data_IF_212357705514
#
_entry.id   IF_212357705514
#
_cell.length_a   1.000
_cell.length_b   1.000
_cell.length_c   1.000
_cell.angle_alpha   90.00
_cell.angle_beta   90.00
_cell.angle_gamma   90.00
#
_symmetry.space_group_name_H-M   'P 1'
#
loop_
_entity.id
_entity.type
_entity.pdbx_description
1 polymer ?
#
# COMPACT_ATOMS: atom_id res chain seq x y z
N UNK A 1 0.39 -23.63 19.18
CA UNK A 1 -0.04 -22.43 18.58
C UNK A 1 -1.43 -22.65 18.10
N UNK A 2 -2.20 -21.28 18.43
CA UNK A 2 -3.69 -21.29 18.12
C UNK A 2 -3.17 -21.35 15.86
N UNK A 3 -4.30 -22.01 15.82
CA UNK A 3 -3.88 -21.98 13.84
C UNK A 3 -4.14 -20.19 13.25
N UNK A 4 -3.59 -19.96 12.50
CA UNK A 4 -3.39 -18.91 12.32
C UNK A 4 -4.58 -18.58 11.09
N UNK A 5 -5.36 -17.99 11.93
CA UNK A 5 -6.66 -17.46 11.43
C UNK A 5 -6.42 -16.61 10.26
N UNK A 6 -6.65 -16.64 8.84
CA UNK A 6 -6.45 -15.52 8.27
C UNK A 6 -7.37 -14.56 8.65
N UNK A 7 -6.61 -13.02 8.62
CA UNK A 7 -7.26 -12.09 8.94
C UNK A 7 -7.63 -11.17 7.64
N UNK A 8 -9.26 -11.05 7.54
CA UNK A 8 -9.63 -10.26 6.64
C UNK A 8 -10.35 -8.95 7.52
N UNK A 9 -9.68 -7.76 6.88
CA UNK A 9 -10.48 -6.15 7.19
C UNK A 9 -11.46 -6.22 6.53
N UNK A 10 -12.43 -5.18 6.82
CA UNK A 10 -13.55 -5.09 6.65
C UNK A 10 -13.20 -4.01 5.27
N UNK A 11 -12.07 -3.28 5.26
CA UNK A 11 -11.54 -2.52 4.40
C UNK A 11 -10.11 -2.11 4.48
N UNK A 12 -9.36 -1.52 3.74
CA UNK A 12 -7.77 -1.58 3.64
C UNK A 12 -7.46 -0.23 2.81
N UNK A 13 -6.71 0.17 2.88
CA UNK A 13 -5.70 1.40 2.10
C UNK A 13 -4.66 1.14 2.11
N UNK A 14 -3.82 0.82 0.92
CA UNK A 14 -2.59 0.54 0.62
C UNK A 14 -2.06 2.34 0.31
N UNK A 15 -1.01 2.99 0.80
CA UNK A 15 -0.40 4.43 0.51
C UNK A 15 0.75 3.94 0.26
N UNK A 16 1.22 4.45 -1.04
CA UNK A 16 2.95 4.15 -1.53
C UNK A 16 2.94 5.05 -2.48
N UNK A 17 4.66 5.10 -2.67
CA UNK A 17 4.95 6.30 -3.66
C UNK A 17 4.34 6.25 -5.02
N UNK A 18 4.69 5.23 -5.67
CA UNK A 18 4.61 5.02 -7.37
C UNK A 18 3.33 4.03 -7.51
N UNK A 19 3.34 4.14 -8.75
CA UNK A 19 2.79 3.13 -9.55
C UNK A 19 3.69 1.50 -9.60
N UNK A 20 3.44 0.20 -9.39
CA UNK A 20 3.94 -0.30 -9.05
C UNK A 20 4.17 -0.93 -7.87
N UNK A 21 4.17 0.05 -7.25
CA UNK A 21 5.15 -0.58 -5.80
C UNK A 21 3.76 -1.32 -4.95
N UNK A 22 2.79 -1.27 -4.92
CA UNK A 22 1.80 -2.40 -4.18
C UNK A 22 2.04 -3.94 -5.30
N UNK A 23 2.61 -3.64 -6.35
CA UNK A 23 2.51 -4.73 -7.18
C UNK A 23 3.57 -5.70 -6.39
N UNK A 24 4.69 -5.34 -6.16
CA UNK A 24 5.85 -5.15 -5.81
C UNK A 24 5.82 -5.72 -4.56
N UNK A 25 5.25 -5.27 -3.62
CA UNK A 25 5.06 -5.51 -1.97
C UNK A 25 4.02 -6.19 -1.61
N UNK A 26 2.78 -5.49 -1.94
CA UNK A 26 1.13 -6.27 -0.49
C UNK A 26 0.52 -7.01 -1.56
N UNK A 27 0.32 -6.62 -3.09
CA UNK A 27 -0.82 -6.88 -4.09
C UNK A 27 -1.23 -8.04 -3.49
N UNK A 28 -0.44 -9.32 -3.51
CA UNK A 28 -1.22 -10.69 -3.36
C UNK A 28 -2.09 -10.98 -1.85
N UNK A 29 -1.52 -9.91 -0.96
CA UNK A 29 -2.52 -9.87 0.46
C UNK A 29 -3.91 -9.27 -0.29
N UNK A 30 -3.99 -8.00 -1.00
CA UNK A 30 -4.49 -6.77 -0.82
C UNK A 30 -5.44 -7.68 -1.64
N UNK A 31 -5.42 -8.19 -2.87
CA UNK A 31 -6.37 -9.25 -3.73
C UNK A 31 -6.82 -10.22 -3.10
N UNK A 32 -5.87 -11.18 -2.12
CA UNK A 32 -6.67 -12.06 -1.01
C UNK A 32 -8.16 -11.21 -0.44
N UNK A 33 -7.58 -10.26 0.38
CA UNK A 33 -8.63 -9.89 1.37
C UNK A 33 -9.74 -9.02 0.63
N UNK A 34 -9.64 -8.53 -0.94
CA UNK A 34 -10.86 -8.30 -1.93
C UNK A 34 -11.62 -9.66 -2.11
N UNK A 35 -10.86 -10.98 -2.59
CA UNK A 35 -10.95 -11.89 -3.07
C UNK A 35 -12.35 -12.32 -1.91
N UNK A 36 -11.99 -12.38 -0.62
CA UNK A 36 -12.85 -12.32 0.86
C UNK A 36 -13.87 -11.64 0.99
N UNK A 37 -13.86 -10.32 0.29
CA UNK A 37 -15.35 -9.40 0.71
C UNK A 37 -14.84 -8.09 1.04
N UNK A 38 -13.55 -7.25 1.12
CA UNK A 38 -13.06 -6.37 1.98
C UNK A 38 -13.05 -5.85 0.90
N UNK A 39 -13.36 -4.14 1.04
CA UNK A 39 -13.24 -2.89 0.19
C UNK A 39 -11.56 -2.32 0.05
N UNK A 40 -10.96 -2.56 -0.95
CA UNK A 40 -9.41 -1.87 -1.00
C UNK A 40 -9.42 -0.76 -1.94
N UNK A 41 -8.61 0.74 -1.27
CA UNK A 41 -8.49 1.75 -2.00
C UNK A 41 -6.94 1.47 -2.45
N UNK A 42 -6.21 1.92 -3.04
CA UNK A 42 -4.99 1.99 -3.77
C UNK A 42 -4.68 3.87 -3.04
N UNK A 43 -3.77 4.03 -2.85
CA UNK A 43 -3.25 5.69 -2.86
C UNK A 43 -2.22 6.20 -3.16
N UNK A 44 -1.78 6.69 -4.53
CA UNK A 44 -0.44 6.68 -4.78
C UNK A 44 -0.02 8.42 -4.86
N UNK A 45 0.99 8.66 -4.10
CA UNK A 45 1.54 10.04 -4.00
C UNK A 45 2.01 10.66 -4.82
N UNK A 46 2.46 9.90 -5.78
CA UNK A 46 2.85 10.53 -7.54
C UNK A 46 2.13 9.57 -8.47
N UNK A 47 2.13 10.00 -9.76
CA UNK A 47 1.85 9.59 -11.06
C UNK A 47 2.77 8.59 -11.46
N UNK A 48 4.31 9.18 -10.91
CA UNK A 48 5.38 8.30 -11.49
C UNK A 48 5.97 8.51 -12.76
N UNK A 49 5.58 10.42 -12.51
CA UNK A 49 5.44 11.01 -14.31
C UNK A 49 6.75 11.17 -14.82
N UNK A 50 8.33 10.67 -14.26
CA UNK A 50 9.53 10.85 -14.16
C UNK A 50 10.51 9.29 -14.43
N UNK A 51 9.13 7.94 -13.95
CA UNK A 51 10.15 7.05 -14.34
C UNK A 51 9.72 6.15 -15.53
N UNK A 52 9.59 6.66 -17.09
CA UNK A 52 9.81 6.59 -18.32
C UNK A 52 10.66 7.26 -18.82
N UNK A 53 11.57 6.61 -19.41
CA UNK A 53 13.25 7.13 -19.61
C UNK A 53 12.90 6.93 -20.67
N UNK A 54 12.29 6.91 -21.65
CA UNK A 54 11.93 7.08 -23.04
C UNK A 54 12.04 8.38 -23.65
N UNK A 55 13.52 8.68 -24.66
CA UNK A 55 13.78 9.99 -25.08
C UNK A 55 12.52 10.81 -25.92
N UNK A 56 12.00 12.13 -25.44
CA UNK A 56 11.07 12.62 -26.03
C UNK A 56 9.43 12.23 -24.98
N UNK A 57 9.60 11.32 -24.30
CA UNK A 57 8.45 11.16 -23.17
C UNK A 57 8.36 12.44 -22.65
N UNK A 58 7.16 12.83 -22.73
CA UNK A 58 6.19 14.02 -21.96
C UNK A 58 6.11 13.35 -20.22
N UNK A 59 6.51 14.44 -19.20
CA UNK A 59 5.96 14.15 -18.03
C UNK A 59 3.89 14.07 -17.95
N UNK A 60 3.33 14.81 -18.60
CA UNK A 60 2.39 14.43 -19.08
C UNK A 60 1.72 13.25 -19.52
N UNK A 61 2.73 12.51 -20.97
CA UNK A 61 2.22 11.70 -21.29
C UNK A 61 2.19 10.50 -20.52
N UNK A 62 3.87 10.52 -19.53
CA UNK A 62 4.19 9.98 -18.52
C UNK A 62 3.15 9.68 -17.68
N UNK A 63 2.52 10.20 -17.18
CA UNK A 63 1.44 10.30 -16.25
C UNK A 63 0.31 9.32 -16.41
N UNK A 64 -0.10 9.86 -17.71
CA UNK A 64 -1.02 9.14 -18.41
C UNK A 64 -0.94 7.40 -18.74
N UNK A 65 0.09 7.11 -19.10
CA UNK A 65 0.51 5.59 -19.37
C UNK A 65 0.34 5.33 -17.88
N UNK A 66 1.30 5.42 -16.87
CA UNK A 66 1.29 5.28 -15.79
C UNK A 66 -0.36 5.09 -14.58
N UNK A 67 -0.67 5.90 -14.55
CA UNK A 67 -1.92 5.61 -14.29
C UNK A 67 -3.11 4.75 -15.08
N UNK A 68 -3.15 4.75 -16.20
CA UNK A 68 -3.59 3.66 -16.82
C UNK A 68 -3.22 1.99 -16.80
N UNK A 69 -2.32 1.75 -16.66
CA UNK A 69 -1.39 1.07 -16.13
C UNK A 69 -1.73 0.78 -14.42
N UNK A 70 -1.50 1.46 -13.82
CA UNK A 70 -1.97 1.18 -11.94
C UNK A 70 -3.97 1.09 -12.02
N UNK A 71 -4.59 1.65 -12.89
CA UNK A 71 -5.71 1.70 -12.96
C UNK A 71 -6.01 0.13 -13.41
N UNK A 72 -5.42 -0.64 -14.56
CA UNK A 72 -5.32 -1.78 -14.69
C UNK A 72 -5.09 -3.00 -13.63
N UNK A 73 -4.13 -2.59 -13.26
CA UNK A 73 -3.62 -3.66 -11.97
C UNK A 73 -4.32 -3.54 -10.62
N UNK A 74 -4.90 -2.34 -10.33
CA UNK A 74 -5.71 -2.47 -9.32
C UNK A 74 -7.35 -3.32 -9.90
N UNK A 75 -7.36 -3.12 -10.98
CA UNK A 75 -9.02 -3.86 -11.44
C UNK A 75 -8.40 -5.49 -11.44
N UNK A 76 -7.35 -5.84 -11.56
CA UNK A 76 -6.61 -7.26 -12.15
C UNK A 76 -6.79 -7.71 -10.58
N UNK A 77 -6.46 -6.64 -9.69
CA UNK A 77 -6.13 -7.07 -7.86
C UNK A 77 -7.58 -6.99 -7.11
N UNK A 78 -8.77 -6.15 -8.07
CA UNK A 78 -9.78 -5.88 -7.25
C UNK A 78 -9.94 -5.32 -6.31
N UNK A 79 -9.05 -4.39 -6.60
CA UNK A 79 -9.09 -2.90 -5.79
C UNK A 79 -10.94 -2.36 -6.19
N UNK A 80 -10.87 -1.46 -5.43
CA UNK A 80 -12.57 -0.90 -5.37
C UNK A 80 -11.70 0.41 -6.16
N UNK A 81 -10.65 1.38 -5.80
CA UNK A 81 -10.66 2.71 -6.02
C UNK A 81 -9.18 2.97 -6.28
N UNK A 82 -8.44 4.01 -7.10
CA UNK A 82 -7.24 3.96 -6.98
C UNK A 82 -7.18 5.93 -6.94
N UNK A 83 -6.30 6.24 -6.33
CA UNK A 83 -6.37 7.69 -5.85
C UNK A 83 -5.13 7.98 -6.31
N UNK A 84 -5.38 9.12 -7.03
CA UNK A 84 -3.15 9.95 -7.17
C UNK A 84 -3.47 11.28 -6.84
N UNK A 85 -2.06 11.39 -6.23
CA UNK A 85 -2.31 12.34 -5.45
C UNK A 85 -1.52 13.56 -6.02
N UNK A 86 -0.91 12.98 -7.37
CA UNK A 86 -0.03 13.87 -8.18
C UNK A 86 1.33 14.55 -7.97
N UNK A 87 1.82 14.31 -6.49
CA UNK A 87 3.04 14.87 -5.87
C UNK A 87 4.39 14.74 -6.78
N UNK A 88 5.07 15.69 -7.02
CA UNK A 88 6.17 15.42 -8.27
C UNK A 88 7.19 14.41 -7.29
N UNK A 89 6.94 13.71 -8.84
CA UNK A 89 7.82 12.32 -8.56
C UNK A 89 9.40 12.27 -8.32
N UNK A 90 9.84 11.93 -8.15
CA UNK A 90 11.24 11.87 -8.17
C UNK A 90 11.80 12.84 -6.68
N UNK A 91 11.04 13.60 -6.10
CA UNK A 91 11.08 14.49 -5.12
C UNK A 91 9.92 15.12 -4.23
N UNK A 92 9.63 13.76 -3.83
CA UNK A 92 8.34 13.37 -3.16
C UNK A 92 8.98 13.75 -1.70
N UNK A 93 8.34 14.85 -0.72
CA UNK A 93 9.08 15.07 0.87
C UNK A 93 7.61 14.71 1.79
N UNK A 94 7.94 14.37 2.85
CA UNK A 94 6.77 14.22 3.94
C UNK A 94 6.24 15.43 4.22
N UNK A 95 6.02 16.02 3.57
CA UNK A 95 5.18 17.57 3.62
C UNK A 95 3.62 17.33 4.43
N UNK A 96 3.66 18.57 5.62
CA UNK A 96 2.13 18.80 6.13
C UNK A 96 1.18 18.86 4.88
N UNK A 97 1.71 19.27 3.78
CA UNK A 97 0.42 19.23 2.63
C UNK A 97 -0.07 17.95 2.34
N UNK A 98 1.43 16.93 2.09
CA UNK A 98 0.97 15.19 2.02
C UNK A 98 0.30 14.92 2.66
N UNK A 99 0.56 14.98 4.64
CA UNK A 99 0.11 14.62 5.34
C UNK A 99 -1.42 15.29 5.26
N UNK A 100 -1.96 15.95 4.85
CA UNK A 100 -3.08 16.89 4.68
C UNK A 100 -4.34 15.72 3.96
N UNK A 101 -3.45 15.93 2.66
CA UNK A 101 -4.39 14.86 1.51
C UNK A 101 -3.96 13.81 1.47
N UNK A 102 -3.09 12.91 2.79
CA UNK A 102 -3.38 11.72 3.25
C UNK A 102 -4.46 11.52 4.09
N UNK A 103 -5.11 12.38 5.67
CA UNK A 103 -5.19 12.32 6.42
C UNK A 103 -7.52 12.50 5.75
N UNK A 104 -7.66 13.40 4.71
CA UNK A 104 -8.64 13.72 3.68
C UNK A 104 -8.63 12.45 3.31
N UNK A 105 -8.21 11.79 2.44
CA UNK A 105 -8.31 10.38 2.14
C UNK A 105 -8.52 9.05 2.90
N UNK A 106 -7.75 8.89 4.37
CA UNK A 106 -7.98 7.96 5.42
C UNK A 106 -9.59 8.31 6.07
N UNK A 107 -9.93 9.70 6.21
CA UNK A 107 -11.59 9.84 6.81
C UNK A 107 -12.68 9.77 5.30
N UNK A 108 -12.21 10.05 4.27
CA UNK A 108 -13.22 9.75 3.68
C UNK A 108 -13.48 8.17 3.04
N UNK A 109 -12.13 7.24 3.15
CA UNK A 109 -12.74 6.10 2.65
C UNK A 109 -13.33 4.95 3.96
N UNK A 110 -12.35 5.38 4.96
CA UNK A 110 -12.47 5.15 6.62
C UNK A 110 -12.06 3.64 6.33
N UNK A 111 -10.60 3.45 6.50
CA UNK A 111 -10.15 2.07 6.27
C UNK A 111 -9.82 1.51 7.76
N UNK A 112 -10.44 0.07 7.93
CA UNK A 112 -10.06 -0.85 8.76
C UNK A 112 -8.23 -1.33 9.07
N UNK A 113 -7.50 -1.37 7.69
CA UNK A 113 -6.22 -1.50 7.75
C UNK A 113 -5.50 -0.38 7.35
N UNK A 114 -4.98 0.17 7.15
CA UNK A 114 -3.59 1.02 6.46
C UNK A 114 -2.80 0.26 6.23
N UNK A 115 -2.46 0.08 4.97
CA UNK A 115 -0.84 -0.99 4.19
C UNK A 115 0.34 0.59 3.76
N UNK A 116 1.73 0.62 4.30
CA UNK A 116 2.38 1.47 3.64
C UNK A 116 3.64 0.92 4.11
N UNK A 117 4.77 1.10 3.51
CA UNK A 117 6.43 0.87 3.29
C UNK A 117 6.78 1.39 4.90
N UNK A 118 8.01 0.66 4.92
CA UNK A 118 8.59 1.12 6.20
C UNK A 118 9.61 2.07 5.96
N UNK A 119 9.43 3.14 6.87
CA UNK A 119 10.12 5.02 6.53
C UNK A 119 11.66 4.61 6.79
N UNK A 120 12.07 3.43 7.96
CA UNK A 120 13.12 3.59 8.35
C UNK A 120 14.57 2.99 7.37
N UNK A 121 13.79 2.24 6.57
CA UNK A 121 14.91 1.22 5.71
C UNK A 121 15.73 1.81 4.81
N UNK A 122 17.04 2.44 4.54
CA UNK A 122 17.59 3.11 3.46
C UNK A 122 17.75 2.29 2.76
N UNK A 123 18.82 1.15 4.31
CA UNK A 123 19.67 0.28 2.54
C UNK A 123 19.00 -1.33 2.56
N UNK A 124 18.74 -1.58 1.55
CA UNK A 124 17.62 -2.68 0.96
C UNK A 124 18.87 -3.79 0.60
N UNK A 125 19.21 -4.39 1.24
CA UNK A 125 20.41 -5.47 0.85
C UNK A 125 21.83 -4.88 0.93
N UNK A 126 22.42 -5.52 0.05
CA UNK A 126 24.03 -5.03 -0.05
C UNK A 126 24.34 -4.20 -1.10
N UNK A 127 23.44 -3.99 -2.47
CA UNK A 127 23.26 -3.08 -3.33
C UNK A 127 22.16 -2.63 -3.67
N UNK A 128 21.30 -2.01 -3.11
CA UNK A 128 20.15 -1.47 -3.21
C UNK A 128 19.55 -0.20 -2.03
N UNK A 129 20.20 1.26 -2.40
CA UNK A 129 19.12 1.83 -1.70
C UNK A 129 17.77 2.55 -1.77
N UNK A 130 17.35 2.49 -1.06
CA UNK A 130 15.37 2.33 -0.83
C UNK A 130 15.41 3.91 -0.99
N UNK A 131 14.63 3.83 -2.60
CA UNK A 131 14.42 5.09 -3.27
C UNK A 131 13.89 6.42 -1.97
N UNK A 132 14.21 7.53 -2.15
CA UNK A 132 13.86 8.14 -1.07
C UNK A 132 12.14 8.45 -1.31
N UNK A 133 11.65 8.70 -2.26
CA UNK A 133 9.96 8.91 -2.35
C UNK A 133 9.23 7.82 -1.93
N UNK A 134 9.71 6.75 -1.71
CA UNK A 134 9.03 5.22 -0.43
C UNK A 134 9.50 5.91 1.20
N UNK A 135 10.38 5.98 1.11
CA UNK A 135 10.54 6.77 2.50
C UNK A 135 9.65 7.55 3.15
N UNK A 136 9.77 8.62 2.00
CA UNK A 136 8.74 10.17 2.22
C UNK A 136 7.07 9.96 2.61
N UNK A 137 6.62 8.51 1.62
CA UNK A 137 5.38 8.47 1.21
C UNK A 137 5.25 7.21 2.78
N UNK A 138 6.10 6.32 3.10
CA UNK A 138 5.36 5.49 4.12
C UNK A 138 5.81 6.96 5.07
N UNK A 139 6.64 7.66 5.96
CA UNK A 139 6.58 8.88 6.82
C UNK A 139 5.41 9.54 6.84
N UNK A 140 4.67 9.92 5.34
CA UNK A 140 3.69 10.74 5.40
C UNK A 140 2.64 9.58 5.81
N UNK A 141 2.41 8.36 5.48
CA UNK A 141 1.47 7.85 5.37
C UNK A 141 1.06 7.66 7.31
N UNK A 142 2.15 6.85 7.60
CA UNK A 142 2.22 6.72 8.79
C UNK A 142 1.75 7.79 10.01
N UNK A 143 2.53 8.96 9.85
CA UNK A 143 1.65 10.39 10.74
C UNK A 143 0.48 10.66 10.22
N UNK A 144 -0.13 10.29 8.94
CA UNK A 144 -1.35 10.50 8.15
C UNK A 144 -2.25 9.82 9.25
N UNK A 145 -1.63 8.77 9.56
CA UNK A 145 -2.72 7.45 10.14
C UNK A 145 -2.80 7.51 11.59
N UNK A 146 -1.57 7.99 12.34
CA UNK A 146 -1.85 8.23 13.47
C UNK A 146 -0.65 9.24 13.66
N UNK A 147 -0.86 10.48 14.69
CA UNK A 147 -2.47 10.56 15.12
C UNK A 147 -3.54 10.90 14.22
N UNK A 148 -3.17 11.68 13.46
CA UNK A 148 -3.71 13.00 12.51
C UNK A 148 -5.17 12.43 12.02
N UNK A 149 -5.53 11.33 11.50
CA UNK A 149 -6.53 11.26 11.01
C UNK A 149 -7.46 10.29 11.98
N UNK A 150 -7.55 10.34 13.04
CA UNK A 150 -7.74 10.28 14.42
C UNK A 150 -8.43 11.32 15.45
N UNK A 151 -7.58 12.56 14.84
CA UNK A 151 -7.80 13.69 15.85
C UNK A 151 -8.72 14.72 15.05
N UNK A 152 -9.90 14.97 15.83
CA UNK A 152 -11.08 15.45 15.20
C UNK A 152 -10.76 17.47 14.75
N UNK A 153 -9.73 17.76 15.59
CA UNK A 153 -9.13 19.17 15.94
C UNK A 153 -7.56 19.54 15.02
N UNK A 154 -7.26 18.63 14.86
CA UNK A 154 -6.03 18.40 13.19
C UNK A 154 -6.74 18.31 11.96
N UNK A 155 -7.16 19.57 10.88
CA UNK A 155 -7.44 19.28 9.52
C UNK A 155 -8.67 19.81 9.91
N UNK A 156 -9.04 20.59 10.59
CA UNK A 156 -10.95 20.70 11.14
C UNK A 156 -11.53 21.20 9.23
N UNK A 157 -11.09 21.74 8.40
CA UNK A 157 -11.49 21.76 7.22
C UNK A 157 -12.21 20.84 6.48
N UNK A 158 -11.08 19.15 6.94
CA UNK A 158 -11.89 18.50 6.21
C UNK A 158 -12.58 17.70 6.76
N UNK A 159 -13.23 18.00 8.19
CA UNK A 159 -14.73 17.49 8.64
C UNK A 159 -15.47 18.69 8.55
N UNK A 160 -14.99 19.81 7.81
CA UNK A 160 -15.92 20.34 7.45
C UNK A 160 -16.35 20.08 6.06
N UNK A 161 -15.67 19.62 5.04
CA UNK A 161 -15.82 18.98 4.12
C UNK A 161 -17.24 17.48 4.24
N UNK A 162 -17.52 17.19 5.50
CA UNK A 162 -17.74 15.77 5.69
C UNK A 162 -17.10 14.90 6.33
N UNK A 163 -15.64 14.54 6.25
CA UNK A 163 -15.03 13.72 6.37
C UNK A 163 -14.74 13.79 8.14
N UNK A 164 -15.71 12.86 8.84
CA UNK A 164 -15.45 12.94 10.36
C UNK A 164 -13.90 12.21 10.53
N UNK A 165 -13.46 12.39 11.97
CA UNK A 165 -12.15 11.82 12.26
C UNK A 165 -12.26 10.13 11.98
N UNK A 166 -11.37 9.96 12.03
CA UNK A 166 -11.22 7.83 11.76
C UNK A 166 -10.06 7.52 12.15
N UNK A 167 -10.12 6.72 13.29
CA UNK A 167 -8.79 5.97 13.56
C UNK A 167 -8.77 4.99 13.13
N UNK A 168 -7.79 3.89 12.12
CA UNK A 168 -7.59 2.60 11.77
C UNK A 168 -7.11 1.85 12.48
N UNK A 169 -7.66 1.17 12.47
CA UNK A 169 -7.45 -0.14 13.47
C UNK A 169 -5.93 -0.79 13.93
N UNK A 170 -5.50 -1.51 12.47
CA UNK A 170 -4.08 -1.90 12.52
C UNK A 170 -2.96 -0.79 11.39
N UNK A 171 -2.24 -0.96 11.04
CA UNK A 171 -0.83 -0.81 10.62
C UNK A 171 -0.59 -1.98 9.82
N UNK A 172 -0.37 -1.56 8.60
CA UNK A 172 0.48 -3.57 8.61
C UNK A 172 1.82 -2.40 7.63
N UNK A 173 3.15 -2.77 7.95
CA UNK A 173 4.19 -1.99 7.43
C UNK A 173 4.68 -3.10 6.41
N UNK A 174 4.84 -2.85 5.17
CA UNK A 174 5.67 -3.94 4.30
C UNK A 174 7.29 -3.93 4.58
N UNK A 175 7.70 -5.19 4.91
CA UNK A 175 9.11 -5.55 5.31
C UNK A 175 9.83 -6.38 4.32
N UNK A 176 10.87 -6.33 4.17
CA UNK A 176 12.12 -7.24 3.18
C UNK A 176 12.80 -7.76 4.18
N UNK A 177 13.12 -7.51 5.38
CA UNK A 177 14.12 -8.18 6.02
C UNK A 177 13.43 -8.18 7.54
N UNK A 178 14.55 -8.12 8.54
CA UNK A 178 14.07 -8.73 9.83
C UNK A 178 12.87 -8.77 11.03
N UNK A 179 12.12 -7.70 10.58
CA UNK A 179 10.69 -7.14 11.05
C UNK A 179 9.91 -7.59 10.92
N UNK A 180 9.76 -8.49 10.76
CA UNK A 180 7.95 -8.94 10.17
C UNK A 180 7.52 -10.22 11.22
N UNK A 181 6.24 -9.37 11.91
CA UNK A 181 5.77 -10.03 12.94
C UNK A 181 4.61 -10.92 11.88
N UNK A 182 4.41 -10.89 10.99
CA UNK A 182 3.35 -12.35 10.52
C UNK A 182 3.71 -12.18 8.62
N UNK A 183 3.22 -13.57 8.44
CA UNK A 183 3.38 -13.75 7.09
C UNK A 183 2.05 -14.01 6.31
N UNK A 184 1.69 -13.06 5.45
CA UNK A 184 0.48 -14.15 4.66
C UNK A 184 0.86 -15.22 3.34
N UNK A 185 -0.29 -15.74 3.87
CA UNK A 185 -0.10 -16.77 2.27
C UNK A 185 -0.85 -15.93 1.76
N UNK A 186 0.23 -16.18 0.36
CA UNK A 186 -0.93 -16.09 -0.78
C UNK A 186 -0.81 -16.73 -2.15
N UNK A 187 -0.74 -18.30 -1.59
CA UNK A 187 -0.40 -18.94 -2.27
C UNK A 187 -1.74 -19.25 -3.97
N UNK A 188 -2.84 -18.69 -3.27
CA UNK A 188 -3.95 -18.41 -4.32
C UNK A 188 -4.39 -17.28 -4.88
N UNK A 189 -3.30 -16.26 -4.22
CA UNK A 189 -2.99 -14.56 -5.69
C UNK A 189 -1.86 -14.57 -6.05
N UNK A 190 -0.55 -15.67 -5.58
CA UNK A 190 0.54 -15.62 -6.95
C UNK A 190 0.21 -15.07 -8.34
N UNK A 191 -0.82 -15.46 -8.44
CA UNK A 191 -0.44 -15.58 -10.05
C UNK A 191 -1.70 -13.84 -10.48
N UNK A 192 -2.42 -13.27 -9.76
CA UNK A 192 -2.88 -12.40 -9.60
C UNK A 192 -1.94 -11.27 -9.28
N UNK A 193 -0.97 -11.24 -8.63
CA UNK A 193 0.18 -10.38 -8.16
C UNK A 193 1.04 -10.05 -9.62
N UNK A 194 1.60 -11.34 -10.32
CA UNK A 194 2.13 -11.58 -11.17
C UNK A 194 1.46 -10.48 -12.33
N UNK A 195 0.51 -10.83 -12.48
CA UNK A 195 -0.83 -10.13 -13.84
C UNK A 195 -1.08 -8.73 -13.81
N UNK A 196 -1.15 -8.74 -12.15
CA UNK A 196 -1.00 -6.82 -11.78
C UNK A 196 0.38 -6.07 -12.20
N UNK A 197 1.38 -7.09 -11.62
CA UNK A 197 2.60 -6.60 -12.00
C UNK A 197 2.66 -6.19 -13.68
N UNK A 198 2.30 -7.01 -14.58
CA UNK A 198 2.30 -6.92 -15.90
C UNK A 198 1.90 -5.96 -16.72
N UNK A 199 0.61 -5.46 -15.64
CA UNK A 199 -0.08 -4.86 -16.18
C UNK A 199 1.26 -3.40 -16.69
N UNK A 200 2.04 -3.07 -15.79
CA UNK A 200 3.07 -1.38 -15.65
C UNK A 200 3.56 -1.99 -16.98
N UNK A 201 3.61 -2.17 -18.13
CA UNK A 201 4.43 -2.47 -19.14
C UNK A 201 5.17 -1.20 -19.53
N UNK A 202 5.35 -0.54 -19.40
CA UNK A 202 6.64 0.58 -19.32
C UNK A 202 7.52 0.71 -18.93
N UNK A 203 7.27 -0.19 -17.31
CA UNK A 203 7.94 -0.27 -16.12
C UNK A 203 8.80 -1.76 -16.81
N UNK A 204 7.99 -2.65 -16.96
CA UNK A 204 8.36 -4.01 -16.89
C UNK A 204 8.95 -4.21 -18.83
N UNK A 205 8.89 -3.68 -19.30
CA UNK A 205 9.56 -3.78 -20.56
C UNK A 205 9.70 -5.04 -20.96
N UNK A 206 10.67 -5.73 -21.36
CA UNK A 206 11.24 -6.66 -21.83
C UNK A 206 11.28 -7.93 -20.47
N UNK A 207 11.22 -7.34 -19.24
CA UNK A 207 11.07 -8.37 -18.33
C UNK A 207 10.10 -9.13 -17.89
N UNK A 208 9.64 -10.05 -17.47
CA UNK A 208 8.83 -11.05 -17.24
C UNK A 208 9.29 -11.24 -15.73
N UNK A 209 8.06 -10.65 -14.83
CA UNK A 209 8.36 -10.29 -13.17
C UNK A 209 8.14 -12.29 -12.81
N UNK A 210 7.60 -13.08 -13.61
CA UNK A 210 7.31 -13.56 -12.82
C UNK A 210 7.91 -14.89 -11.79
N UNK A 211 9.14 -15.37 -12.66
CA UNK A 211 10.61 -16.15 -12.21
C UNK A 211 10.89 -15.41 -10.45
N UNK A 212 11.24 -13.95 -11.06
CA UNK A 212 11.68 -13.15 -9.46
C UNK A 212 10.48 -13.38 -8.34
N UNK A 213 9.26 -12.90 -9.16
CA UNK A 213 8.10 -12.88 -8.08
C UNK A 213 7.76 -14.14 -6.94
N UNK A 214 8.19 -15.41 -7.51
CA UNK A 214 7.91 -16.71 -7.32
C UNK A 214 8.52 -16.79 -6.70
N UNK A 215 10.01 -16.64 -6.88
CA UNK A 215 11.19 -17.28 -5.82
C UNK A 215 11.24 -15.99 -4.69
N UNK A 216 10.87 -15.21 -4.67
CA UNK A 216 11.25 -13.72 -3.72
C UNK A 216 9.70 -13.97 -2.95
N UNK A 217 8.62 -15.18 -3.04
CA UNK A 217 7.62 -14.92 -2.68
C UNK A 217 8.11 -16.29 -1.47
N UNK A 218 8.78 -17.22 -2.35
CA UNK A 218 8.89 -18.35 -1.97
C UNK A 218 10.35 -18.54 -1.09
N UNK A 219 11.11 -17.85 -0.65
CA UNK A 219 11.85 -17.04 0.07
C UNK A 219 11.62 -16.55 1.53
N UNK A 220 10.49 -15.95 1.23
CA UNK A 220 9.82 -15.39 2.75
C UNK A 220 8.33 -16.38 2.86
N UNK A 221 8.44 -17.60 2.35
CA UNK A 221 7.56 -18.36 2.97
C UNK A 221 8.45 -19.71 3.45
N UNK A 222 9.73 -19.72 3.14
CA UNK A 222 10.99 -20.83 4.16
C UNK A 222 10.64 -20.96 5.80
N UNK A 223 10.27 -22.52 5.95
CA UNK A 223 9.72 -22.79 7.21
C UNK A 223 8.59 -22.25 7.57
N UNK A 224 7.62 -22.25 6.78
CA UNK A 224 6.41 -21.80 6.68
C UNK A 224 5.16 -22.83 6.08
N UNK A 225 4.06 -23.11 6.67
CA UNK A 225 3.19 -23.92 5.97
C UNK A 225 1.97 -23.22 4.78
N UNK A 226 3.30 -22.80 3.91
CA UNK A 226 2.65 -21.91 2.66
C UNK A 226 3.52 -21.85 1.47
N UNK A 227 3.24 -22.16 0.22
CA UNK A 227 4.21 -22.15 -0.59
C UNK A 227 4.91 -20.27 -1.12
N UNK A 228 4.01 -19.66 -1.07
CA UNK A 228 4.29 -17.78 -0.84
C UNK A 228 3.78 -17.18 -0.27
N UNK A 229 4.79 -16.09 0.67
CA UNK A 229 4.25 -15.04 1.51
C UNK A 229 4.51 -13.65 1.10
N UNK A 230 3.82 -12.89 1.63
CA UNK A 230 4.06 -11.63 1.91
C UNK A 230 4.54 -11.24 3.37
N UNK A 231 5.45 -10.27 3.66
CA UNK A 231 5.65 -10.32 5.41
C UNK A 231 5.48 -8.88 5.81
N UNK A 232 4.85 -8.90 7.01
CA UNK A 232 4.37 -7.23 7.07
C UNK A 232 4.69 -7.43 8.87
N UNK A 233 5.00 -5.92 9.18
CA UNK A 233 5.20 -5.66 10.77
C UNK A 233 3.86 -5.08 10.78
N UNK A 234 3.60 -5.15 11.66
CA UNK A 234 1.65 -5.13 12.36
C UNK A 234 1.71 -4.29 13.64
N UNK A 235 1.46 -2.81 13.68
CA UNK A 235 1.12 -2.11 14.96
C UNK A 235 -0.74 -2.54 14.78
N UNK A 236 -0.97 -2.44 15.96
CA UNK A 236 -2.22 -2.62 16.84
C UNK A 236 -2.96 -1.14 17.01
N UNK A 237 -3.68 -0.49 16.81
CA UNK A 237 -3.88 0.45 17.68
C UNK A 237 -4.82 0.77 18.18
N UNK A 238 -6.19 -0.16 17.66
CA UNK A 238 -7.05 0.16 18.37
C UNK A 238 -7.24 -1.67 18.87
N UNK A 239 -7.35 -1.99 19.53
CA UNK A 239 -7.51 -3.74 20.23
C UNK A 239 -9.12 -4.01 19.67
N UNK A 240 -9.10 -5.55 19.50
CA UNK A 240 -10.57 -6.02 19.17
C UNK A 240 -11.74 -5.34 20.27
N UNK A 241 -11.48 -5.72 21.33
CA UNK A 241 -12.96 -4.80 22.28
C UNK A 241 -13.23 -3.81 22.31
N UNK A 242 -12.21 -2.82 22.18
CA UNK A 242 -12.40 -1.06 21.25
C UNK A 242 -12.37 -1.49 19.99
N UNK A 243 -12.54 -1.88 18.69
CA UNK A 243 -12.72 -1.72 17.44
C UNK A 243 -14.60 -2.59 17.54
N UNK A 244 -14.45 -3.37 18.12
CA UNK A 244 -16.46 -3.51 18.70
C UNK A 244 -17.10 -2.61 18.99
N UNK A 245 -16.76 -2.03 19.90
CA UNK A 245 -17.27 -1.08 20.40
C UNK A 245 -17.87 -0.09 19.73
N UNK A 246 -16.19 0.60 19.20
CA UNK A 246 -16.46 1.69 18.46
C UNK A 246 -17.71 1.18 16.70
N UNK A 247 -18.19 -0.12 16.66
CA UNK A 247 -18.83 -0.39 15.60
C UNK A 247 -19.94 0.15 15.86
N UNK A 248 -20.43 -0.34 17.14
CA UNK A 248 -21.64 -0.65 17.75
C UNK A 248 -22.31 1.07 18.11
N UNK A 249 -21.26 2.05 18.08
CA UNK A 249 -21.41 3.50 18.01
C UNK A 249 -21.47 4.35 17.06
N UNK A 250 -22.42 3.96 15.72
CA UNK A 250 -22.19 4.11 14.30
C UNK A 250 -23.55 3.54 13.76
#
# INVERSE_FOLDING_TARGET
MKPFQFYVPESAMAIVAHPDDIEFSCVGTLARWALAGARVSYVLCTSGDVGIDTPGMSKALATEIREAESKEAARIARATEVIFLREPDGMLQATMELRRKLVREIRRFKPEVVVTGDPTIVWAGADYINHPDHRAAATAALDATFPAAGQPNLFEEISAEGYSAHKPRKVYVTSWEENVDIYVNIDDTIDIKIEALRAHKSQMKDWDPESSIKEWAADRAKGKEMAYAEGFRVVTLVNDESWERMKSDI
#
